data_IF_917992962092
#
_entry.id   IF_917992962092
#
_cell.length_a   1.000
_cell.length_b   1.000
_cell.length_c   1.000
_cell.angle_alpha   90.00
_cell.angle_beta   90.00
_cell.angle_gamma   90.00
#
_symmetry.space_group_name_H-M   'P 1'
#
loop_
_entity.id
_entity.type
_entity.pdbx_description
1 polymer ?
#
# COMPACT_ATOMS: atom_id res chain seq x y z
N UNK A 1 56.42 -18.83 42.41
CA UNK A 1 54.98 -17.92 41.99
C UNK A 1 54.62 -18.38 40.40
N UNK A 2 54.28 -19.01 40.03
CA UNK A 2 53.36 -19.26 38.85
C UNK A 2 52.50 -18.16 38.54
N UNK A 3 52.52 -17.03 37.52
CA UNK A 3 51.44 -16.40 36.80
C UNK A 3 50.28 -16.65 36.12
N UNK A 4 48.92 -16.86 36.97
CA UNK A 4 47.51 -17.15 36.45
C UNK A 4 47.40 -16.50 35.40
N UNK A 5 47.23 -17.40 34.13
CA UNK A 5 46.72 -16.12 32.84
C UNK A 5 45.22 -16.73 32.79
N UNK A 6 44.34 -15.38 33.34
CA UNK A 6 43.21 -15.89 32.69
C UNK A 6 42.61 -15.27 31.34
N UNK A 7 42.26 -16.07 30.52
CA UNK A 7 41.62 -15.67 29.59
C UNK A 7 40.47 -15.15 29.67
N UNK A 8 40.07 -14.16 29.56
CA UNK A 8 38.48 -13.92 29.12
C UNK A 8 37.85 -13.74 27.82
N UNK A 9 37.21 -14.52 27.87
CA UNK A 9 36.30 -15.21 26.50
C UNK A 9 35.43 -14.41 26.04
N UNK A 10 35.71 -13.07 25.02
CA UNK A 10 34.79 -12.38 24.63
C UNK A 10 33.77 -13.10 23.64
N UNK A 11 32.80 -13.37 24.22
CA UNK A 11 31.77 -14.29 23.15
C UNK A 11 31.57 -12.84 22.57
N UNK A 12 31.39 -12.63 20.97
CA UNK A 12 30.75 -11.74 19.92
C UNK A 12 29.60 -12.65 19.99
N UNK A 13 28.54 -12.32 20.80
CA UNK A 13 27.34 -12.55 20.04
C UNK A 13 26.72 -11.67 18.44
N UNK A 14 27.28 -12.75 17.53
CA UNK A 14 26.52 -12.02 16.29
C UNK A 14 24.86 -12.09 16.08
N UNK A 15 24.23 -11.27 16.60
CA UNK A 15 23.16 -10.55 16.02
C UNK A 15 23.26 -10.61 14.31
N UNK A 16 22.94 -11.82 13.79
CA UNK A 16 22.30 -11.65 12.22
C UNK A 16 21.15 -10.98 12.34
N UNK A 17 21.03 -9.49 12.64
CA UNK A 17 19.89 -9.05 11.50
C UNK A 17 19.56 -9.24 10.37
N UNK A 18 18.88 -9.87 9.99
CA UNK A 18 18.08 -10.38 8.66
C UNK A 18 17.89 -8.79 8.24
N UNK A 19 18.12 -8.01 7.68
CA UNK A 19 17.40 -7.14 6.78
C UNK A 19 16.33 -7.55 6.21
N UNK A 20 14.97 -7.45 6.56
CA UNK A 20 14.08 -8.11 5.29
C UNK A 20 13.72 -6.97 4.56
N UNK A 21 14.54 -8.03 3.23
CA UNK A 21 14.48 -7.20 1.94
C UNK A 21 13.43 -6.48 1.73
N UNK A 22 13.36 -5.24 1.38
CA UNK A 22 11.83 -4.05 1.41
C UNK A 22 11.52 -4.84 -0.20
N UNK A 23 9.98 -5.18 0.20
CA UNK A 23 9.43 -5.46 -1.08
C UNK A 23 9.14 -4.99 -2.44
N UNK A 24 10.65 -5.50 -3.91
CA UNK A 24 10.24 -4.86 -4.73
C UNK A 24 9.45 -4.11 -5.50
N UNK A 25 8.62 -3.48 -6.03
CA UNK A 25 7.64 -3.52 -7.15
C UNK A 25 7.87 -3.25 -8.00
N UNK A 26 7.25 -4.10 -9.43
CA UNK A 26 7.58 -3.82 -10.83
C UNK A 26 7.94 -2.06 -10.90
N UNK A 27 7.98 -1.86 -12.77
CA UNK A 27 8.55 -1.21 -13.18
C UNK A 27 7.37 0.11 -13.55
N UNK A 28 6.48 -0.65 -13.73
CA UNK A 28 4.74 0.06 -14.00
C UNK A 28 4.03 0.61 -12.81
N UNK A 29 4.72 -0.41 -11.46
CA UNK A 29 3.92 0.45 -10.26
C UNK A 29 5.11 1.77 -10.07
N UNK A 30 6.27 2.38 -10.39
CA UNK A 30 6.86 3.27 -10.34
C UNK A 30 6.66 4.15 -10.71
N UNK A 31 6.95 3.97 -12.18
CA UNK A 31 5.91 4.74 -13.13
C UNK A 31 4.88 5.74 -12.98
N UNK A 32 3.84 4.44 -12.05
CA UNK A 32 2.73 5.30 -12.12
C UNK A 32 2.27 6.02 -10.65
N UNK A 33 2.61 5.42 -9.57
CA UNK A 33 3.16 6.12 -8.10
C UNK A 33 3.39 7.35 -8.84
N UNK A 34 4.61 7.39 -8.96
CA UNK A 34 5.17 9.03 -9.52
C UNK A 34 4.54 9.88 -10.11
N UNK A 35 3.43 9.34 -11.28
CA UNK A 35 2.70 10.19 -12.21
C UNK A 35 1.62 10.57 -10.69
N UNK A 36 1.00 9.46 -10.06
CA UNK A 36 0.25 9.91 -9.18
C UNK A 36 0.37 11.06 -8.31
N UNK A 37 1.50 11.25 -7.90
CA UNK A 37 2.21 12.68 -6.93
C UNK A 37 2.25 13.58 -7.64
N UNK A 38 2.09 13.70 -8.86
CA UNK A 38 1.55 15.10 -9.68
C UNK A 38 0.52 15.34 -9.94
N UNK A 39 -0.63 14.43 -9.74
CA UNK A 39 -2.05 14.31 -10.40
C UNK A 39 -2.76 15.01 -9.41
N UNK A 40 -3.19 16.16 -9.48
CA UNK A 40 -3.94 16.41 -7.87
C UNK A 40 -5.38 15.08 -7.90
N UNK A 41 -5.22 15.33 -5.64
CA UNK A 41 -6.46 15.19 -5.56
C UNK A 41 -7.59 16.24 -5.16
N UNK A 42 -8.80 16.67 -5.53
CA UNK A 42 -9.10 17.13 -4.59
C UNK A 42 -10.61 17.27 -3.62
N UNK A 43 -11.52 18.10 -2.94
CA UNK A 43 -12.44 17.59 -1.79
C UNK A 43 -13.12 16.95 -2.36
N UNK A 44 -13.62 17.40 -3.49
CA UNK A 44 -14.56 16.76 -4.61
C UNK A 44 -14.43 15.46 -5.01
N UNK A 45 -13.69 15.24 -5.23
CA UNK A 45 -12.89 13.95 -6.10
C UNK A 45 -13.58 12.35 -5.51
N UNK A 46 -13.89 11.38 -6.37
CA UNK A 46 -14.14 10.10 -6.08
C UNK A 46 -13.11 8.95 -6.76
N UNK A 47 -12.53 8.60 -5.61
CA UNK A 47 -10.85 8.20 -6.00
C UNK A 47 -11.36 6.31 -6.04
N UNK A 48 -10.72 5.32 -7.37
CA UNK A 48 -10.89 4.01 -7.20
C UNK A 48 -9.20 4.17 -7.06
N UNK A 49 -9.33 3.23 -6.43
CA UNK A 49 -8.00 2.95 -5.82
C UNK A 49 -7.71 1.27 -5.59
N UNK A 50 -6.87 0.57 -5.90
CA UNK A 50 -6.21 -0.99 -6.42
C UNK A 50 -5.42 -0.96 -7.30
N UNK A 51 -5.75 -2.47 -7.99
CA UNK A 51 -4.61 -2.87 -8.45
C UNK A 51 -5.19 -3.33 -10.02
N UNK A 52 -4.60 -3.59 -10.65
CA UNK A 52 -5.32 -4.18 -12.49
C UNK A 52 -6.85 -3.95 -12.61
N UNK A 53 -7.52 -4.52 -11.72
CA UNK A 53 -8.79 -4.46 -12.19
C UNK A 53 -9.24 -3.11 -12.11
N UNK A 54 -8.63 -2.27 -11.28
CA UNK A 54 -9.10 -1.04 -11.24
C UNK A 54 -8.50 -0.06 -12.23
N UNK A 55 -7.55 -0.19 -12.55
CA UNK A 55 -6.57 0.19 -13.62
C UNK A 55 -7.00 0.04 -14.60
N UNK A 56 -7.68 -1.40 -15.37
CA UNK A 56 -8.09 -1.50 -16.30
C UNK A 56 -9.50 -0.86 -17.35
N UNK A 57 -9.65 0.20 -16.04
CA UNK A 57 -11.44 1.03 -16.74
C UNK A 57 -11.27 2.08 -16.78
N UNK A 58 -11.84 2.85 -18.10
CA UNK A 58 -11.63 4.51 -17.82
C UNK A 58 -13.15 5.26 -17.24
N UNK A 59 -12.73 5.03 -16.03
CA UNK A 59 -13.70 5.22 -14.92
C UNK A 59 -14.67 6.85 -15.12
N UNK A 60 -13.63 7.97 -15.35
CA UNK A 60 -14.48 8.99 -15.71
C UNK A 60 -15.23 9.13 -16.56
N UNK A 61 -15.29 7.99 -18.03
CA UNK A 61 -15.70 8.02 -19.14
C UNK A 61 -17.08 7.27 -18.67
N UNK A 62 -16.95 5.91 -18.20
CA UNK A 62 -17.52 5.25 -18.05
C UNK A 62 -19.14 5.64 -16.92
N UNK A 63 -18.74 6.73 -15.95
CA UNK A 63 -19.60 6.91 -15.48
C UNK A 63 -20.03 9.09 -15.27
N UNK A 64 -19.24 9.27 -16.89
CA UNK A 64 -19.45 10.47 -17.26
C UNK A 64 -19.57 11.75 -15.94
N UNK A 65 -18.05 11.38 -15.23
CA UNK A 65 -17.40 12.13 -14.07
C UNK A 65 -16.59 12.26 -13.86
N UNK A 66 -15.68 14.12 -14.44
CA UNK A 66 -14.54 13.93 -14.07
C UNK A 66 -13.86 14.15 -12.94
N UNK A 67 -14.47 14.15 -12.10
CA UNK A 67 -14.15 14.08 -10.20
C UNK A 67 -13.64 12.81 -10.10
N UNK A 68 -14.38 11.35 -10.60
CA UNK A 68 -13.61 10.15 -10.79
C UNK A 68 -12.38 9.77 -11.68
N UNK A 69 -10.95 9.67 -10.54
CA UNK A 69 -9.65 9.50 -10.63
C UNK A 69 -9.66 8.36 -10.45
N UNK A 70 -8.77 7.36 -11.34
CA UNK A 70 -8.75 6.05 -11.71
C UNK A 70 -6.83 6.37 -10.38
N UNK A 71 -7.15 5.61 -9.28
CA UNK A 71 -5.72 5.22 -8.90
C UNK A 71 -5.30 3.55 -8.80
N UNK A 72 -5.84 2.88 -9.93
CA UNK A 72 -5.36 1.58 -10.08
C UNK A 72 -3.66 1.22 -10.66
N UNK A 73 -3.17 0.34 -10.07
CA UNK A 73 -1.86 -0.04 -10.89
C UNK A 73 -2.12 -1.46 -11.14
N UNK A 74 -1.58 -1.74 -11.82
CA UNK A 74 -1.14 -3.45 -12.63
C UNK A 74 -0.54 -4.42 -11.59
N UNK A 75 -0.89 -5.30 -10.71
CA UNK A 75 -0.49 -6.10 -10.17
C UNK A 75 0.18 -5.72 -8.24
N UNK A 76 -0.47 -4.42 -8.56
CA UNK A 76 -0.53 -4.21 -6.74
C UNK A 76 -0.79 -4.64 -6.10
N UNK A 77 -0.18 -4.57 -4.93
CA UNK A 77 -0.63 -5.28 -3.75
C UNK A 77 -1.13 -4.39 -2.50
N UNK A 78 -1.75 -4.74 -1.42
CA UNK A 78 -2.13 -4.09 -0.28
C UNK A 78 -0.74 -2.80 0.18
N UNK A 79 0.62 -3.66 0.37
CA UNK A 79 1.21 -2.73 1.07
C UNK A 79 2.01 -1.74 -0.17
N UNK A 80 1.74 -1.83 -1.18
CA UNK A 80 1.72 -0.64 -2.57
C UNK A 80 0.83 0.65 -2.49
N UNK A 81 -0.29 -0.66 -2.50
CA UNK A 81 -1.53 0.51 -1.95
C UNK A 81 -0.96 1.34 -0.53
N UNK A 82 -0.65 1.26 0.35
CA UNK A 82 -0.52 1.48 1.44
C UNK A 82 1.19 2.83 1.37
N UNK A 83 1.80 2.33 0.78
CA UNK A 83 3.06 3.27 0.30
C UNK A 83 2.79 4.52 -0.50
N UNK A 84 2.08 4.39 -1.48
CA UNK A 84 1.77 5.18 -2.61
C UNK A 84 0.22 6.04 -1.75
N UNK A 85 -0.23 6.29 -1.12
CA UNK A 85 -1.62 6.34 -0.01
C UNK A 85 -1.38 8.38 -0.02
N UNK A 86 -0.24 8.65 0.87
CA UNK A 86 -0.28 10.08 0.75
C UNK A 86 -0.91 10.82 -0.18
N UNK A 87 -0.02 10.80 -1.19
CA UNK A 87 -1.00 12.31 -2.56
C UNK A 87 -2.08 12.08 -2.49
N UNK A 88 -2.88 10.70 -2.25
CA UNK A 88 -4.04 10.20 -2.49
C UNK A 88 -5.39 11.16 -1.33
N UNK A 89 -4.28 11.05 -0.20
CA UNK A 89 -5.31 11.41 1.20
C UNK A 89 -5.00 12.74 1.37
N UNK A 90 -3.69 13.13 0.89
CA UNK A 90 -3.52 14.90 0.88
C UNK A 90 -4.68 15.93 0.49
N UNK A 91 -5.58 14.91 -0.87
CA UNK A 91 -6.28 15.75 -1.16
C UNK A 91 -7.76 15.87 -0.10
N UNK A 92 -7.59 14.98 0.24
CA UNK A 92 -9.29 14.68 0.92
C UNK A 92 -10.45 14.32 0.29
N UNK A 93 -10.28 13.53 -0.33
CA UNK A 93 -11.63 13.15 -1.37
C UNK A 93 -12.61 12.84 -1.11
N UNK A 94 -13.56 13.06 -1.29
CA UNK A 94 -15.39 12.60 -1.29
C UNK A 94 -15.42 11.56 -0.67
N UNK A 95 -14.71 10.37 -1.88
CA UNK A 95 -14.95 9.11 -1.50
C UNK A 95 -13.86 8.27 -2.24
N UNK A 96 -13.71 6.84 -1.54
CA UNK A 96 -12.46 6.42 -1.97
C UNK A 96 -13.25 4.99 -2.01
N UNK A 97 -12.87 4.51 -3.66
CA UNK A 97 -13.59 2.59 -3.21
C UNK A 97 -11.99 2.08 -3.56
N UNK A 98 -11.76 1.49 -2.28
CA UNK A 98 -10.46 0.56 -2.41
C UNK A 98 -11.35 -1.11 -2.58
N UNK A 99 -10.41 -1.35 -3.89
CA UNK A 99 -10.14 -2.96 -4.00
C UNK A 99 -9.00 -3.58 -4.42
N UNK A 100 -8.42 -4.40 -3.35
CA UNK A 100 -6.94 -4.50 -3.22
C UNK A 100 -6.81 -6.65 -3.09
N UNK A 101 -6.15 -7.22 -2.57
CA UNK A 101 -5.70 -8.38 -2.13
C UNK A 101 -5.26 -9.60 -2.84
N UNK A 102 -6.16 -9.49 -3.88
CA UNK A 102 -5.97 -10.96 -4.79
C UNK A 102 -4.28 -11.14 -5.12
N UNK A 103 -3.88 -9.99 -5.50
CA UNK A 103 -2.43 -10.51 -6.04
C UNK A 103 -1.39 -10.99 -4.70
N UNK A 104 -2.27 -10.11 -3.67
CA UNK A 104 -1.44 -10.85 -2.17
C UNK A 104 -1.44 -12.42 -1.78
N UNK A 105 -2.64 -12.68 -2.12
CA UNK A 105 -3.11 -14.40 -1.92
C UNK A 105 -2.05 -14.80 -3.43
N UNK A 106 -1.95 -14.31 -4.40
CA UNK A 106 -0.89 -14.82 -5.62
C UNK A 106 -0.20 -14.99 -5.05
N UNK A 107 0.85 -13.99 -4.49
CA UNK A 107 2.11 -13.85 -3.84
C UNK A 107 2.25 -14.55 -2.63
N UNK A 108 0.65 -15.71 -2.54
CA UNK A 108 1.06 -16.07 -0.75
C UNK A 108 1.35 -15.94 0.03
N UNK A 109 1.24 -14.34 0.33
CA UNK A 109 1.07 -13.46 1.47
C UNK A 109 -0.38 -14.52 2.62
N UNK A 110 0.01 -14.79 4.12
CA UNK A 110 -1.00 -15.05 4.87
C UNK A 110 -2.08 -14.05 4.99
N UNK A 111 -3.21 -14.90 5.11
CA UNK A 111 -4.96 -14.09 5.18
C UNK A 111 -4.22 -13.07 6.42
N UNK A 112 -3.45 -13.10 7.41
CA UNK A 112 -3.17 -12.35 8.65
C UNK A 112 -2.62 -11.04 8.07
N UNK A 113 -1.77 -11.53 7.07
CA UNK A 113 -0.76 -10.41 6.67
C UNK A 113 -1.40 -9.20 6.03
N UNK A 114 -2.65 -10.04 5.08
CA UNK A 114 -3.44 -9.61 3.91
C UNK A 114 -4.41 -8.36 4.92
N UNK A 115 -4.99 -9.09 6.06
CA UNK A 115 -5.96 -8.29 6.82
C UNK A 115 -5.72 -7.08 7.70
N UNK A 116 -4.18 -7.44 8.00
CA UNK A 116 -3.23 -6.15 8.32
C UNK A 116 -3.00 -5.13 7.51
N UNK A 117 -2.27 -5.35 6.77
CA UNK A 117 -2.17 -4.75 5.62
C UNK A 117 -3.25 -3.57 4.71
N UNK A 118 -4.44 -3.89 4.92
CA UNK A 118 -5.68 -3.72 4.45
C UNK A 118 -6.19 -2.76 5.43
N UNK A 119 -6.06 -3.49 7.13
CA UNK A 119 -6.45 -2.31 8.10
C UNK A 119 -5.51 -1.24 8.30
N UNK A 120 -4.38 -1.13 7.58
CA UNK A 120 -3.13 0.22 8.17
C UNK A 120 -3.66 0.99 6.94
N UNK A 121 -4.54 0.53 6.00
CA UNK A 121 -4.78 1.24 4.71
C UNK A 121 -5.81 2.11 5.28
N UNK A 122 -6.82 1.41 5.80
CA UNK A 122 -8.11 1.66 6.71
C UNK A 122 -7.92 2.83 7.75
N UNK A 123 -7.10 2.41 8.76
CA UNK A 123 -6.76 3.24 9.57
C UNK A 123 -6.14 4.76 9.28
N UNK A 124 -5.02 4.34 7.83
CA UNK A 124 -4.96 5.59 7.78
C UNK A 124 -5.90 6.56 7.19
N UNK A 125 -6.75 6.05 6.44
CA UNK A 125 -7.68 6.78 5.90
C UNK A 125 -8.38 7.60 6.67
N UNK A 126 -8.83 6.99 7.73
CA UNK A 126 -9.65 7.34 8.92
C UNK A 126 -9.54 8.40 9.59
N UNK A 127 -7.64 8.24 9.88
CA UNK A 127 -7.07 8.81 10.68
C UNK A 127 -7.14 10.80 10.25
N UNK A 128 -6.81 10.29 8.73
CA UNK A 128 -5.72 11.24 8.23
C UNK A 128 -6.98 12.46 7.14
N UNK A 129 -8.01 11.43 7.05
CA UNK A 129 -8.95 12.49 5.93
C UNK A 129 -10.63 11.74 6.89
N UNK A 130 -10.98 12.13 7.69
CA UNK A 130 -12.06 11.57 8.70
C UNK A 130 -13.16 12.06 7.71
N UNK A 131 -13.43 13.06 6.92
CA UNK A 131 -14.42 13.46 6.14
C UNK A 131 -14.98 12.48 4.84
N UNK A 132 -13.89 11.69 4.87
CA UNK A 132 -13.66 11.02 3.35
C UNK A 132 -14.57 9.76 3.68
N UNK A 133 -15.82 9.20 2.14
CA UNK A 133 -16.42 7.97 2.52
C UNK A 133 -15.02 7.06 1.91
N UNK A 134 -14.99 6.16 2.98
CA UNK A 134 -14.70 4.97 2.35
C UNK A 134 -15.25 3.54 2.49
N UNK A 135 -15.47 3.44 0.86
CA UNK A 135 -15.89 1.81 0.48
C UNK A 135 -14.76 0.66 0.31
N UNK A 136 -14.74 -0.24 1.17
CA UNK A 136 -13.94 -1.74 0.59
C UNK A 136 -14.85 -2.57 -0.06
N UNK A 137 -14.08 -2.73 -1.43
CA UNK A 137 -15.05 -4.08 -2.17
C UNK A 137 -13.95 -5.26 -2.54
N UNK A 138 -15.05 -5.92 -1.92
CA UNK A 138 -14.73 -7.24 -1.56
C UNK A 138 -14.70 -8.40 -2.87
N UNK A 139 -13.68 -8.96 -3.19
CA UNK A 139 -13.61 -9.73 -4.40
C UNK A 139 -14.24 -11.33 -3.87
N UNK A 140 -15.15 -11.39 -4.67
CA UNK A 140 -15.83 -13.13 -4.22
C UNK A 140 -15.21 -13.72 -5.46
N UNK A 141 -15.13 -15.15 -4.86
CA UNK A 141 -14.59 -16.74 -5.69
C UNK A 141 -15.30 -17.97 -5.83
#
# INVERSE_FOLDING_TARGET
MKPFFILLGLSICLMSLSAQEAYQYNQFYYQRSTLFEKLPIDSDDIVFLGNSITNGCEWHELFNNPNIKNRGISSDVSMGVYDRLDPIIKGKPAKIFLMIGINDIAHHLSTDSIVKNITKIIRKIKKETPSTRLYICLLYT
#
